data_IF_143563082114
#
_entry.id   IF_143563082114
#
_cell.length_a   1.000
_cell.length_b   1.000
_cell.length_c   1.000
_cell.angle_alpha   90.00
_cell.angle_beta   90.00
_cell.angle_gamma   90.00
#
_symmetry.space_group_name_H-M   'P 1'
#
loop_
_entity.id
_entity.type
_entity.pdbx_description
1 polymer ?
#
# COMPACT_ATOMS: atom_id res chain seq x y z
N UNK A 1 17.12 0.12 1.69
CA UNK A 1 16.50 -0.53 1.29
C UNK A 1 16.15 -1.46 2.66
N UNK A 2 16.45 -0.60 3.77
CA UNK A 2 15.15 -1.32 5.22
C UNK A 2 14.10 -1.15 5.51
N UNK A 3 13.63 0.01 4.86
CA UNK A 3 12.33 0.40 5.57
C UNK A 3 10.88 -0.09 4.55
N UNK A 4 11.04 -0.85 3.19
CA UNK A 4 10.55 -1.23 2.65
C UNK A 4 9.82 -2.60 3.22
N UNK A 5 11.20 -3.53 4.03
CA UNK A 5 11.00 -4.53 4.27
C UNK A 5 10.28 -4.41 5.86
N UNK A 6 9.97 -3.43 6.59
CA UNK A 6 9.57 -3.50 7.77
C UNK A 6 7.90 -3.12 7.68
N UNK A 7 8.16 -2.38 6.54
CA UNK A 7 6.57 -2.17 6.12
C UNK A 7 6.45 -3.23 5.14
N UNK A 8 6.27 -4.19 4.77
CA UNK A 8 5.88 -5.45 4.22
C UNK A 8 5.67 -6.80 5.47
N UNK A 9 6.37 -6.54 6.75
CA UNK A 9 6.70 -7.24 7.64
C UNK A 9 5.47 -7.34 8.01
N UNK A 10 5.22 -5.82 8.95
CA UNK A 10 3.68 -5.07 9.49
C UNK A 10 3.00 -5.50 8.64
N UNK A 11 2.75 -5.36 7.16
CA UNK A 11 1.47 -6.12 6.15
C UNK A 11 1.40 -7.84 6.57
N UNK A 12 2.34 -8.47 6.60
CA UNK A 12 1.97 -10.08 6.64
C UNK A 12 1.89 -10.11 8.05
N UNK A 13 2.07 -9.31 9.00
CA UNK A 13 1.32 -9.84 10.55
C UNK A 13 0.11 -9.11 10.52
N UNK A 14 -0.54 -7.91 9.97
CA UNK A 14 -1.79 -7.55 9.84
C UNK A 14 -2.45 -6.99 8.78
N UNK A 15 -2.24 -7.86 7.87
CA UNK A 15 -2.59 -7.11 6.33
C UNK A 15 -3.78 -6.11 6.10
N UNK A 16 -4.97 -6.29 7.31
CA UNK A 16 -6.34 -6.10 7.27
C UNK A 16 -6.18 -4.27 8.26
N UNK A 17 -4.80 -4.04 8.86
CA UNK A 17 -4.73 -2.63 9.36
C UNK A 17 -4.59 -1.41 8.54
N UNK A 18 -4.38 -1.23 7.07
CA UNK A 18 -4.93 -0.17 6.54
C UNK A 18 -5.77 -0.05 6.28
N UNK A 19 -6.61 0.70 5.82
CA UNK A 19 -7.79 1.60 5.88
C UNK A 19 -8.04 1.10 3.96
N UNK A 20 -9.22 0.73 3.69
CA UNK A 20 -9.61 0.89 2.61
C UNK A 20 -9.84 2.16 1.70
N UNK A 21 -9.59 2.34 0.70
CA UNK A 21 -9.40 3.81 0.05
C UNK A 21 -10.47 3.62 -1.61
N UNK A 22 -10.68 2.59 -2.17
CA UNK A 22 -11.20 2.33 -2.92
C UNK A 22 -11.80 0.58 -3.56
N UNK A 23 -13.06 0.37 -3.13
CA UNK A 23 -13.17 -1.06 -3.26
C UNK A 23 -12.20 -2.05 -2.52
N UNK A 24 -11.82 -3.05 -2.69
CA UNK A 24 -11.11 -3.82 -1.90
C UNK A 24 -9.89 -3.38 -2.05
N UNK A 25 -9.20 -1.89 -2.37
CA UNK A 25 -8.10 -1.80 -2.22
C UNK A 25 -7.20 -0.83 -1.08
N UNK A 26 -6.93 -1.30 -0.16
CA UNK A 26 -6.29 -0.69 1.12
C UNK A 26 -5.08 0.00 0.80
N UNK A 27 -4.69 1.02 1.58
CA UNK A 27 -3.59 1.78 1.62
C UNK A 27 -2.77 2.24 3.54
N UNK A 28 -1.40 1.58 3.15
CA UNK A 28 -0.41 1.71 3.64
C UNK A 28 0.90 2.64 3.81
N UNK A 29 0.80 3.74 4.83
CA UNK A 29 1.76 4.68 4.78
C UNK A 29 3.59 4.14 5.08
N UNK A 30 4.30 4.34 4.57
CA UNK A 30 5.73 4.30 5.05
C UNK A 30 6.01 5.56 5.64
N UNK A 31 6.71 5.19 7.08
CA UNK A 31 6.67 6.27 8.12
C UNK A 31 7.99 7.25 8.15
N UNK A 32 8.83 6.91 7.02
CA UNK A 32 9.84 7.51 6.84
C UNK A 32 9.98 7.96 5.55
N UNK A 33 9.58 7.66 4.50
CA UNK A 33 9.11 7.57 3.17
C UNK A 33 8.12 8.15 2.99
N UNK A 34 7.94 9.26 1.79
CA UNK A 34 6.12 9.99 1.72
C UNK A 34 6.04 9.41 0.55
N UNK A 35 5.70 7.84 1.05
CA UNK A 35 5.52 6.55 0.16
C UNK A 35 4.16 6.25 0.32
N UNK A 36 3.38 5.93 0.09
CA UNK A 36 1.95 4.95 0.49
C UNK A 36 2.30 3.64 -0.29
N UNK A 37 1.86 2.63 0.33
CA UNK A 37 1.45 1.55 -0.23
C UNK A 37 -0.05 0.74 -0.73
N UNK A 38 -0.53 0.96 -1.92
CA UNK A 38 -1.76 0.74 -2.37
C UNK A 38 -1.76 -1.05 -2.51
N UNK A 39 -2.56 -1.81 -2.07
CA UNK A 39 -2.55 -3.35 -1.75
C UNK A 39 -3.69 -3.96 -1.77
N UNK A 40 -3.85 -4.98 -2.11
CA UNK A 40 -5.23 -5.75 -2.20
C UNK A 40 -5.06 -7.19 -1.33
N UNK A 41 -5.68 -8.00 -0.44
CA UNK A 41 -6.30 -8.99 0.54
C UNK A 41 -6.96 -10.15 -0.63
N UNK A 42 -6.41 -10.62 -0.97
CA UNK A 42 -6.96 -12.19 -1.75
C UNK A 42 -6.75 -13.13 -1.02
N UNK A 43 -7.75 -13.66 -0.23
CA UNK A 43 -7.17 -15.08 0.26
C UNK A 43 -5.98 -14.86 1.55
N UNK A 44 -5.19 -15.44 1.31
CA UNK A 44 -4.02 -15.64 2.14
C UNK A 44 -2.73 -15.15 1.40
N UNK A 45 -2.81 -14.50 0.36
CA UNK A 45 -1.96 -13.04 -0.15
C UNK A 45 -2.33 -11.98 -0.24
N UNK A 46 -1.17 -11.02 -0.27
CA UNK A 46 -0.95 -10.10 -0.50
C UNK A 46 -0.18 -9.22 -1.53
N UNK A 47 -1.58 -8.63 -2.51
CA UNK A 47 -1.11 -8.57 -3.79
C UNK A 47 -1.01 -6.83 -4.15
N UNK A 48 0.68 -6.54 -3.68
CA UNK A 48 0.81 -4.74 -4.21
C UNK A 48 0.37 -4.52 -5.56
N UNK A 49 -0.42 -3.51 -5.50
CA UNK A 49 -1.47 -2.44 -7.15
C UNK A 49 0.10 -1.98 -7.45
N UNK A 50 0.42 -0.63 -6.30
CA UNK A 50 0.92 0.36 -7.05
C UNK A 50 1.62 1.00 -5.52
N UNK A 51 3.01 1.67 -6.00
CA UNK A 51 3.38 2.69 -4.82
C UNK A 51 3.08 3.81 -4.75
N UNK A 52 2.15 5.11 -4.40
CA UNK A 52 1.85 5.87 -4.25
C UNK A 52 3.07 6.58 -4.01
N UNK A 53 3.69 7.97 -4.42
CA UNK A 53 4.65 9.04 -3.94
C UNK A 53 3.32 9.60 -2.92
N UNK A 54 3.30 10.02 -2.00
CA UNK A 54 2.38 11.06 -0.83
C UNK A 54 2.94 12.74 -1.80
N UNK A 55 4.13 13.06 -2.11
CA UNK A 55 4.01 14.59 -2.97
C UNK A 55 3.40 14.84 -4.04
N UNK A 56 2.83 13.80 -4.72
CA UNK A 56 2.54 13.77 -6.06
C UNK A 56 0.54 13.70 -5.86
N UNK A 57 0.20 14.50 -6.85
CA UNK A 57 -1.72 14.76 -6.42
C UNK A 57 -2.44 13.03 -6.04
N UNK A 58 -3.17 13.01 -5.13
CA UNK A 58 -4.18 12.26 -4.78
C UNK A 58 -4.82 11.64 -6.25
N UNK A 59 -4.72 10.10 -6.65
CA UNK A 59 -5.56 9.97 -7.55
C UNK A 59 -4.55 9.25 -8.71
N UNK A 60 -3.30 9.58 -8.96
CA UNK A 60 -2.67 9.72 -10.23
C UNK A 60 -2.83 8.69 -10.68
N UNK A 61 -2.55 7.34 -9.76
CA UNK A 61 -2.61 6.03 -10.15
C UNK A 61 -3.78 5.51 -10.52
N UNK A 62 -5.22 5.92 -10.92
CA UNK A 62 -6.22 5.58 -11.21
C UNK A 62 -6.04 5.95 -12.88
N UNK A 63 -6.02 4.29 -13.45
CA UNK A 63 -5.84 4.47 -15.05
C UNK A 63 -4.64 4.47 -15.48
N UNK A 64 -3.24 3.86 -15.51
CA UNK A 64 -2.34 3.11 -15.71
C UNK A 64 -2.80 1.96 -15.83
N UNK A 65 -3.34 1.82 -17.46
CA UNK A 65 -3.20 0.05 -17.74
C UNK A 65 -1.72 -0.11 -18.07
#
# INVERSE_FOLDING_TARGET
>A
MAEVRRCTEALTEHPESGPIVLGAIRRRLCQRFPYGLLYTIAGSELRILAVMNLKRRPGYWVGRT
#
